data_IF_783742798104
#
_entry.id   IF_783742798104
#
_cell.length_a   1.000
_cell.length_b   1.000
_cell.length_c   1.000
_cell.angle_alpha   90.00
_cell.angle_beta   90.00
_cell.angle_gamma   90.00
#
_symmetry.space_group_name_H-M   'P 1'
#
loop_
_entity.id
_entity.type
_entity.pdbx_description
1 polymer ?
#
# COMPACT_ATOMS: atom_id res chain seq x y z
N UNK A 1 -8.75 28.54 5.02
CA UNK A 1 -7.34 29.00 4.53
C UNK A 1 -6.65 29.61 5.07
N UNK A 2 -7.41 30.12 5.96
CA UNK A 2 -6.57 31.48 6.82
C UNK A 2 -6.09 30.74 8.75
N UNK A 3 -6.89 29.29 8.71
CA UNK A 3 -6.71 28.46 9.92
C UNK A 3 -5.78 27.59 9.62
N UNK A 4 -5.25 27.46 8.01
CA UNK A 4 -4.10 26.39 7.35
C UNK A 4 -2.91 27.31 7.22
N UNK A 5 -2.93 28.90 6.86
CA UNK A 5 -2.06 29.83 6.81
C UNK A 5 -1.65 30.06 8.20
N UNK A 6 -2.46 30.17 9.44
CA UNK A 6 -1.73 30.21 10.96
C UNK A 6 -0.94 29.09 11.55
N UNK A 7 -1.62 27.79 10.55
CA UNK A 7 -0.83 26.48 11.50
C UNK A 7 0.12 26.65 10.97
N UNK A 8 0.59 26.74 9.57
CA UNK A 8 2.06 26.55 8.78
C UNK A 8 2.68 27.41 9.03
N UNK A 9 2.52 28.81 9.76
CA UNK A 9 2.93 30.15 10.25
C UNK A 9 3.65 30.73 8.98
N UNK A 10 2.42 30.81 7.64
CA UNK A 10 2.36 31.12 6.99
C UNK A 10 1.84 32.57 6.17
N UNK A 11 1.65 33.56 5.37
CA UNK A 11 0.22 34.05 4.86
C UNK A 11 -0.56 33.40 4.13
N UNK A 12 -2.05 33.62 4.19
CA UNK A 12 -2.91 33.38 3.15
C UNK A 12 -2.67 33.91 1.99
N UNK A 13 -1.80 34.87 1.89
CA UNK A 13 -1.44 34.88 0.00
C UNK A 13 -0.39 34.22 -0.27
N UNK A 14 0.42 33.53 0.52
CA UNK A 14 1.45 32.14 0.09
C UNK A 14 0.68 31.16 -0.44
N UNK A 15 0.02 30.62 0.66
CA UNK A 15 -1.25 29.81 0.06
C UNK A 15 -1.49 30.04 -1.34
N UNK A 16 -2.19 30.95 -1.59
CA UNK A 16 -2.93 31.06 -3.05
C UNK A 16 -1.91 31.08 -4.08
N UNK A 17 -0.78 32.24 -3.93
CA UNK A 17 -0.06 32.13 -4.95
C UNK A 17 0.98 30.41 -5.13
N UNK A 18 0.63 29.61 -4.40
CA UNK A 18 1.23 28.66 -4.53
C UNK A 18 0.49 27.32 -4.81
N UNK A 19 -0.60 27.70 -4.61
CA UNK A 19 -1.75 26.53 -4.39
C UNK A 19 -3.22 26.72 -5.43
N UNK A 20 -3.33 28.34 -5.27
CA UNK A 20 -4.55 28.84 -6.27
C UNK A 20 -5.68 28.66 -5.48
N UNK A 21 -5.67 27.18 -4.97
CA UNK A 21 -7.33 27.09 -4.05
C UNK A 21 -7.48 26.50 -2.96
N UNK A 22 -8.07 25.71 -1.59
CA UNK A 22 -8.25 25.41 -0.86
C UNK A 22 -8.14 23.86 -1.21
N UNK A 23 -8.88 23.31 -2.42
CA UNK A 23 -9.35 21.76 -3.23
C UNK A 23 -7.84 21.68 -3.45
N UNK A 24 -7.05 22.91 -4.27
CA UNK A 24 -5.77 22.12 -5.15
C UNK A 24 -4.84 22.22 -3.81
N UNK A 25 -5.05 23.05 -2.86
CA UNK A 25 -3.90 22.60 -1.29
C UNK A 25 -4.24 21.43 -0.79
N UNK A 26 -5.59 20.93 -0.74
CA UNK A 26 -5.85 19.58 -0.22
C UNK A 26 -5.48 18.20 -1.37
N UNK A 27 -5.74 18.60 -2.31
CA UNK A 27 -4.83 17.54 -3.63
C UNK A 27 -3.51 17.40 -2.97
N UNK A 28 -2.81 18.47 -3.21
CA UNK A 28 -1.07 18.65 -3.06
C UNK A 28 -0.84 18.12 -1.63
N UNK A 29 -1.59 17.68 -0.39
CA UNK A 29 -1.23 17.60 0.43
C UNK A 29 -1.39 16.39 0.63
N UNK A 30 -3.07 15.49 0.02
CA UNK A 30 -2.69 14.22 0.09
C UNK A 30 -1.67 13.50 -0.92
N UNK A 31 -1.67 13.90 -1.88
CA UNK A 31 -0.46 13.62 -3.11
C UNK A 31 0.95 13.20 -2.12
N UNK A 32 1.21 14.21 -1.94
CA UNK A 32 2.56 14.74 -1.04
C UNK A 32 2.49 13.49 0.02
N UNK A 33 1.57 13.49 1.12
CA UNK A 33 1.42 12.97 2.07
C UNK A 33 1.19 10.77 1.57
N UNK A 34 0.78 10.67 0.72
CA UNK A 34 0.87 9.50 -0.26
C UNK A 34 2.63 9.18 -0.34
N UNK A 35 3.02 9.68 -1.15
CA UNK A 35 4.32 9.68 -1.34
C UNK A 35 5.16 9.76 -0.52
N UNK A 36 5.01 10.55 0.75
CA UNK A 36 6.10 10.55 1.83
C UNK A 36 6.15 8.66 2.41
N UNK A 37 4.40 8.60 2.67
CA UNK A 37 4.23 7.27 3.27
C UNK A 37 5.27 5.95 2.54
N UNK A 38 5.05 6.23 1.58
CA UNK A 38 4.89 5.05 0.66
C UNK A 38 6.78 4.79 0.40
N UNK A 39 7.30 6.02 0.56
CA UNK A 39 9.17 6.27 0.31
C UNK A 39 9.48 5.89 1.76
N UNK A 40 8.75 5.82 2.52
CA UNK A 40 9.15 4.98 4.40
C UNK A 40 9.08 3.64 3.97
N UNK A 41 8.25 2.78 3.15
CA UNK A 41 7.86 1.68 2.77
C UNK A 41 9.28 1.15 2.40
N UNK A 42 10.33 0.57 2.94
CA UNK A 42 11.42 -0.39 2.51
C UNK A 42 10.90 -1.75 1.69
N UNK A 43 11.18 -1.76 0.41
CA UNK A 43 10.70 -3.27 0.08
C UNK A 43 12.78 -4.23 -0.08
N UNK A 44 12.61 -5.02 0.79
CA UNK A 44 13.82 -5.85 1.31
C UNK A 44 13.95 -6.85 -0.45
N UNK A 45 14.97 -6.62 -0.78
CA UNK A 45 15.30 -7.19 -2.13
C UNK A 45 15.89 -8.42 -2.18
N UNK A 46 16.81 -8.74 -0.47
CA UNK A 46 17.93 -9.58 -0.55
C UNK A 46 17.57 -10.50 0.08
N UNK A 47 16.77 -10.82 1.06
CA UNK A 47 16.86 -11.40 2.19
C UNK A 47 15.18 -12.42 1.90
N UNK A 48 15.95 -13.76 1.49
CA UNK A 48 14.41 -15.02 1.56
C UNK A 48 13.96 -15.22 0.70
N UNK A 49 12.90 -15.89 0.65
CA UNK A 49 12.15 -16.45 -1.13
C UNK A 49 11.38 -15.19 -1.26
N UNK A 50 10.54 -15.51 -1.95
CA UNK A 50 9.50 -14.54 -2.49
C UNK A 50 8.14 -14.17 -1.37
N UNK A 51 8.00 -14.95 -0.90
CA UNK A 51 6.82 -15.42 0.09
C UNK A 51 6.98 -14.62 1.41
N UNK A 52 8.33 -14.95 1.99
CA UNK A 52 9.01 -13.94 2.71
C UNK A 52 8.98 -12.52 2.59
N UNK A 53 9.63 -11.91 1.45
CA UNK A 53 9.59 -10.74 0.68
C UNK A 53 8.15 -10.36 0.72
N UNK A 54 7.34 -10.70 0.41
CA UNK A 54 5.79 -10.16 0.51
C UNK A 54 5.58 -9.88 1.67
N UNK A 55 5.14 -11.09 2.70
CA UNK A 55 4.84 -10.94 4.03
C UNK A 55 5.38 -9.61 4.76
N UNK A 56 6.79 -9.87 4.77
CA UNK A 56 7.39 -8.51 5.03
C UNK A 56 6.87 -7.41 4.54
N UNK A 57 6.58 -7.18 3.48
CA UNK A 57 6.75 -6.14 2.90
C UNK A 57 4.50 -5.50 3.09
N UNK A 58 3.70 -6.59 2.80
CA UNK A 58 2.43 -6.65 2.92
C UNK A 58 2.03 -6.44 4.76
N UNK A 59 3.33 -6.64 5.70
CA UNK A 59 3.10 -5.99 6.63
C UNK A 59 3.32 -4.80 7.33
N UNK A 60 4.69 -4.55 6.60
CA UNK A 60 5.13 -2.83 6.65
C UNK A 60 3.40 -2.27 6.53
N UNK A 61 3.21 -2.07 5.30
CA UNK A 61 2.30 -1.60 4.64
C UNK A 61 0.86 -1.74 5.44
N UNK A 62 0.46 -2.82 5.46
CA UNK A 62 -1.03 -2.74 7.13
C UNK A 62 -0.85 -1.73 7.98
N UNK A 63 0.74 -2.18 8.54
CA UNK A 63 1.24 -1.14 9.75
C UNK A 63 1.50 0.29 9.61
N UNK A 64 1.72 0.35 8.41
CA UNK A 64 1.10 2.20 7.67
C UNK A 64 0.13 2.88 7.56
N UNK A 65 -0.52 1.56 7.16
CA UNK A 65 -2.46 1.84 6.47
C UNK A 65 -3.02 2.35 7.51
N UNK A 66 -2.52 1.71 8.82
CA UNK A 66 -3.47 1.94 10.32
C UNK A 66 -2.77 3.40 11.25
N UNK A 67 -1.57 3.86 10.47
CA UNK A 67 -1.51 5.41 11.74
C UNK A 67 -2.37 5.51 11.34
N UNK A 68 -2.67 6.83 12.17
CA UNK A 68 -3.57 7.60 12.39
C UNK A 68 -3.51 9.09 10.86
N UNK A 69 -2.27 9.64 10.54
CA UNK A 69 -1.67 10.28 9.64
C UNK A 69 -2.44 9.68 8.27
N UNK A 70 -2.01 8.45 7.90
CA UNK A 70 -2.53 7.80 6.56
C UNK A 70 -3.99 7.31 6.78
N UNK A 71 -4.83 7.03 7.98
CA UNK A 71 -6.14 7.45 7.94
C UNK A 71 -6.57 8.22 7.18
N UNK A 72 -6.22 9.54 8.13
CA UNK A 72 -6.43 11.00 7.58
C UNK A 72 -6.41 11.58 6.11
N UNK A 73 -5.38 10.96 4.98
CA UNK A 73 -4.85 10.77 4.02
C UNK A 73 -5.91 10.18 3.08
N UNK A 74 -6.26 8.97 3.50
CA UNK A 74 -7.21 7.94 3.13
C UNK A 74 -8.80 8.83 2.75
N UNK A 75 -9.17 9.53 4.20
CA UNK A 75 -10.24 10.04 4.32
C UNK A 75 -10.64 11.45 3.45
N UNK A 76 -8.96 11.97 3.52
CA UNK A 76 -9.45 13.26 2.04
C UNK A 76 -9.02 12.31 0.73
N UNK A 77 -8.65 11.41 0.52
CA UNK A 77 -8.64 10.85 -0.83
C UNK A 77 -9.98 10.27 -1.28
N UNK A 78 -10.69 9.76 -0.17
CA UNK A 78 -12.21 9.12 -0.56
C UNK A 78 -12.91 10.54 -0.76
N UNK A 79 -13.04 11.96 0.00
CA UNK A 79 -13.41 13.22 -0.37
C UNK A 79 -13.08 13.78 -1.27
N UNK A 80 -12.01 13.26 -2.22
CA UNK A 80 -11.62 13.94 -3.41
C UNK A 80 -12.58 13.82 -4.35
N UNK A 81 -12.78 11.91 -4.03
CA UNK A 81 -13.38 11.15 -5.43
C UNK A 81 -15.06 10.87 -5.10
N UNK A 82 -15.43 11.34 -4.16
CA UNK A 82 -16.37 12.14 -3.93
C UNK A 82 -17.22 13.06 -4.47
N UNK A 83 -16.42 14.19 -4.88
CA UNK A 83 -16.49 14.91 -5.27
C UNK A 83 -16.57 15.58 -7.01
N UNK A 84 -15.85 14.15 -7.21
CA UNK A 84 -15.64 13.67 -9.00
C UNK A 84 -14.12 14.86 -9.50
N UNK A 85 -13.15 14.95 -8.18
CA UNK A 85 -12.22 15.73 -8.49
C UNK A 85 -10.31 14.79 -8.47
N UNK A 86 -11.17 13.46 -8.59
CA UNK A 86 -10.24 12.74 -8.99
C UNK A 86 -9.48 12.95 -9.89
N UNK A 87 -9.62 13.41 -11.78
CA UNK A 87 -8.91 13.81 -12.38
C UNK A 87 -7.60 14.05 -11.71
N UNK A 88 -7.81 15.69 -11.01
CA UNK A 88 -6.70 16.36 -10.57
C UNK A 88 -5.58 15.65 -9.72
N UNK A 89 -5.73 14.23 -9.44
CA UNK A 89 -4.76 13.56 -8.94
C UNK A 89 -3.77 12.72 -9.83
N UNK A 90 -2.55 13.01 -9.49
CA UNK A 90 -1.19 12.59 -9.93
C UNK A 90 -0.89 11.35 -9.95
N UNK A 91 -1.45 10.39 -9.14
CA UNK A 91 -1.03 9.31 -8.20
C UNK A 91 -1.38 8.03 -9.05
N UNK A 92 -1.11 7.14 -9.42
CA UNK A 92 -1.21 5.82 -9.98
C UNK A 92 -2.47 5.20 -9.05
N UNK A 93 -3.17 4.83 -9.38
CA UNK A 93 -4.98 4.04 -8.50
C UNK A 93 -4.57 3.14 -7.80
N UNK A 94 -2.97 2.84 -8.12
CA UNK A 94 -2.94 1.65 -6.38
C UNK A 94 -1.52 1.84 -6.20
N UNK A 95 -0.60 2.80 -5.58
CA UNK A 95 0.65 2.12 -5.49
C UNK A 95 1.26 1.78 -4.47
N UNK A 96 0.54 1.17 -3.70
CA UNK A 96 1.10 0.12 -3.05
C UNK A 96 0.98 -1.34 -3.98
N UNK A 97 0.19 -1.68 -4.71
CA UNK A 97 0.23 -2.83 -5.26
C UNK A 97 1.48 -3.04 -6.38
N UNK A 98 2.00 -2.21 -6.89
CA UNK A 98 2.90 -1.44 -7.84
C UNK A 98 4.30 -1.80 -6.97
N UNK A 99 4.59 -1.76 -5.35
CA UNK A 99 6.04 -2.10 -5.07
C UNK A 99 5.56 -4.14 -4.92
N UNK A 100 4.37 -4.41 -4.72
CA UNK A 100 4.01 -5.90 -4.97
C UNK A 100 4.66 -6.32 -6.11
N UNK A 101 4.20 -5.69 -7.49
CA UNK A 101 4.43 -5.53 -8.48
C UNK A 101 5.44 -6.01 -9.22
N UNK A 102 6.34 -5.10 -8.50
CA UNK A 102 7.58 -4.87 -8.74
C UNK A 102 8.63 -6.14 -7.61
N UNK A 103 8.14 -6.43 -7.29
CA UNK A 103 8.52 -8.13 -6.15
C UNK A 103 8.43 -9.46 -7.38
N UNK A 104 6.67 -8.97 -7.62
CA UNK A 104 6.56 -10.28 -8.79
C UNK A 104 7.19 -10.39 -9.75
N UNK A 105 7.28 -9.20 -10.57
CA UNK A 105 8.06 -9.42 -11.60
C UNK A 105 9.67 -9.72 -11.89
N UNK A 106 9.96 -9.39 -10.76
CA UNK A 106 11.69 -9.97 -10.77
C UNK A 106 11.46 -11.41 -10.50
N UNK A 107 10.58 -12.11 -9.54
CA UNK A 107 10.31 -13.80 -9.78
C UNK A 107 10.09 -14.36 -10.77
N UNK A 108 8.78 -13.34 -11.34
CA UNK A 108 8.11 -14.21 -12.73
C UNK A 108 9.43 -14.42 -13.93
N UNK A 109 10.04 -13.76 -13.66
CA UNK A 109 11.21 -13.68 -14.61
C UNK A 109 12.10 -14.40 -14.64
N UNK A 110 12.81 -14.57 -13.33
CA UNK A 110 13.77 -15.93 -12.73
C UNK A 110 13.14 -17.32 -12.99
N UNK A 111 11.68 -17.31 -12.71
CA UNK A 111 11.01 -18.63 -12.84
C UNK A 111 10.37 -19.08 -14.35
N UNK A 112 10.16 -18.10 -15.03
CA UNK A 112 9.99 -18.27 -15.99
C UNK A 112 8.58 -18.57 -16.23
N UNK A 113 7.99 -17.66 -15.47
CA UNK A 113 6.29 -18.21 -15.64
C UNK A 113 5.53 -16.83 -15.83
N UNK A 114 4.07 -17.00 -16.86
CA UNK A 114 3.65 -16.08 -17.49
C UNK A 114 2.30 -16.39 -16.21
N UNK A 115 1.94 -14.40 -16.01
CA UNK A 115 0.83 -14.29 -14.85
C UNK A 115 0.53 -13.47 -15.07
N UNK A 116 -0.43 -12.90 -14.92
CA UNK A 116 -1.64 -11.18 -14.73
C UNK A 116 -0.78 -10.59 -13.48
N UNK A 117 0.92 -10.17 -13.62
CA UNK A 117 1.26 -9.38 -12.23
C UNK A 117 0.22 -8.23 -11.69
N UNK A 118 0.22 -7.39 -12.98
CA UNK A 118 -0.68 -6.37 -12.55
C UNK A 118 -2.18 -6.75 -11.53
N UNK A 119 -2.82 -7.80 -12.22
CA UNK A 119 -4.29 -7.88 -11.29
C UNK A 119 -3.48 -9.11 -10.32
N UNK A 120 -2.79 -9.77 -10.32
CA UNK A 120 -2.42 -10.30 -9.20
C UNK A 120 -1.74 -9.37 -8.00
N UNK A 121 -0.80 -8.37 -8.07
CA UNK A 121 -0.54 -7.39 -7.17
C UNK A 121 -1.84 -6.91 -6.70
N UNK A 122 -2.44 -6.63 -7.28
CA UNK A 122 -4.01 -5.86 -6.64
C UNK A 122 -4.40 -6.71 -5.91
N UNK A 123 -4.79 -7.82 -6.59
CA UNK A 123 -5.40 -8.51 -5.54
C UNK A 123 -4.50 -9.12 -4.14
N UNK A 124 -3.39 -9.04 -4.30
CA UNK A 124 -2.52 -9.93 -3.17
C UNK A 124 -2.46 -8.38 -2.08
N UNK A 125 -2.62 -6.96 -2.43
CA UNK A 125 -2.61 -5.53 -1.64
C UNK A 125 -4.36 -5.56 -1.66
N UNK A 126 -5.22 -5.99 -1.61
CA UNK A 126 -6.65 -5.95 -1.13
C UNK A 126 -6.86 -6.82 -0.28
N UNK A 127 -6.09 -8.39 -0.55
CA UNK A 127 -6.22 -9.42 0.11
C UNK A 127 -5.41 -8.94 1.64
N UNK A 128 -4.46 -8.26 1.50
CA UNK A 128 -3.47 -7.90 3.13
C UNK A 128 -3.30 -7.03 3.20
N UNK A 129 -3.86 -5.93 2.92
CA UNK A 129 -3.97 -4.46 2.77
C UNK A 129 -5.34 -3.89 3.15
N UNK A 130 -5.73 -3.53 2.37
CA UNK A 130 -6.71 -2.96 2.16
C UNK A 130 -8.36 -3.65 3.17
N UNK A 131 -8.39 -5.06 2.96
CA UNK A 131 -8.64 -6.28 3.27
C UNK A 131 -8.98 -5.81 4.98
N UNK A 132 -7.88 -6.17 5.79
CA UNK A 132 -7.50 -6.55 6.71
C UNK A 132 -7.65 -4.73 7.88
N UNK A 133 -7.27 -3.76 7.02
CA UNK A 133 -7.33 -2.51 7.43
C UNK A 133 -8.89 -2.34 8.07
N UNK A 134 -9.62 -2.91 6.44
CA UNK A 134 -10.81 -2.06 6.93
C UNK A 134 -12.14 -3.28 7.85
N UNK A 135 -10.96 -4.52 8.16
CA UNK A 135 -11.32 -5.28 8.95
C UNK A 135 -11.23 -4.90 10.67
N UNK A 136 -9.93 -4.24 10.76
CA UNK A 136 -9.63 -3.87 11.76
C UNK A 136 -10.35 -2.18 12.29
N UNK A 137 -10.39 -1.58 11.26
CA UNK A 137 -10.93 0.12 11.68
C UNK A 137 -12.55 0.01 11.62
N UNK A 138 -13.03 -0.58 10.59
CA UNK A 138 -14.60 -0.52 10.45
C UNK A 138 -15.23 -1.52 10.96
N UNK A 139 -15.56 -3.10 10.49
CA UNK A 139 -15.94 -3.97 11.23
C UNK A 139 -15.34 -4.61 12.83
N UNK A 140 -14.02 -4.25 12.93
CA UNK A 140 -13.76 -4.80 13.99
C UNK A 140 -13.99 -6.14 14.66
N UNK A 141 -13.64 -7.07 13.47
CA UNK A 141 -14.04 -8.14 13.65
C UNK A 141 -12.49 -8.96 12.90
N UNK A 142 -10.96 -8.14 13.56
CA UNK A 142 -9.45 -8.16 13.72
C UNK A 142 -8.45 -7.38 14.16
N UNK A 143 -8.38 -8.41 15.36
CA UNK A 143 -7.44 -7.24 15.91
C UNK A 143 -6.51 -6.71 15.71
N UNK A 144 -6.37 -5.33 16.52
CA UNK A 144 -5.01 -4.40 15.92
C UNK A 144 -3.64 -5.13 16.74
N UNK A 145 -2.74 -6.62 16.25
CA UNK A 145 -1.95 -6.69 17.35
C UNK A 145 -1.09 -6.87 16.74
N UNK A 146 0.14 -7.29 16.77
CA UNK A 146 1.72 -7.64 16.30
C UNK A 146 0.95 -9.11 15.64
N UNK A 147 0.81 -9.93 16.64
CA UNK A 147 0.42 -11.47 16.49
C UNK A 147 -0.84 -11.56 15.61
N UNK A 148 -1.99 -11.03 15.21
CA UNK A 148 -3.47 -11.26 14.79
C UNK A 148 -2.85 -11.00 13.58
N UNK A 149 -2.56 -9.55 12.95
CA UNK A 149 -1.83 -9.39 11.58
C UNK A 149 -1.10 -10.36 11.24
N UNK A 150 0.16 -10.43 12.03
CA UNK A 150 0.81 -12.02 11.16
C UNK A 150 0.26 -13.06 10.72
N UNK A 151 -0.46 -13.75 11.25
CA UNK A 151 -1.70 -14.37 11.28
C UNK A 151 -2.50 -14.57 10.09
N UNK A 152 -3.15 -13.21 10.02
CA UNK A 152 -4.30 -13.33 8.89
C UNK A 152 -2.90 -13.17 7.68
N UNK A 153 -1.86 -12.59 7.36
CA UNK A 153 -1.04 -12.33 6.25
C UNK A 153 -0.16 -13.69 5.89
N UNK A 154 -0.24 -14.28 6.98
CA UNK A 154 0.20 -15.85 6.61
C UNK A 154 -0.99 -16.93 6.27
N UNK A 155 -1.66 -16.80 6.82
CA UNK A 155 -3.09 -17.70 5.95
C UNK A 155 -3.34 -17.07 4.72
N UNK A 156 -3.32 -15.98 4.31
CA UNK A 156 -4.23 -15.08 3.01
C UNK A 156 -2.54 -15.73 2.21
N UNK A 157 -1.40 -15.81 2.49
CA UNK A 157 -0.47 -16.12 1.76
C UNK A 157 -0.25 -17.39 1.31
N UNK A 158 -0.67 -18.61 2.23
CA UNK A 158 -0.88 -19.60 2.28
C UNK A 158 -1.82 -20.47 1.14
N UNK A 159 -2.92 -19.04 1.29
CA UNK A 159 -4.37 -19.48 0.63
C UNK A 159 -4.27 -19.42 -1.13
N UNK A 160 -3.38 -18.10 -1.32
CA UNK A 160 -2.93 -17.72 -2.63
C UNK A 160 -1.55 -18.40 -3.50
N UNK A 161 -0.80 -19.19 -2.45
CA UNK A 161 0.26 -20.30 -2.95
C UNK A 161 0.26 -21.53 -2.87
N UNK A 162 -1.49 -21.68 -2.79
CA UNK A 162 -2.20 -23.04 -3.34
C UNK A 162 -2.58 -23.30 -5.00
N UNK A 163 -3.02 -21.75 -5.13
CA UNK A 163 -3.59 -21.26 -6.32
C UNK A 163 -3.03 -20.75 -7.59
N UNK A 164 -1.84 -20.09 -7.23
CA UNK A 164 -0.88 -19.10 -7.95
C UNK A 164 0.19 -19.76 -8.01
N UNK A 165 1.27 -20.37 -8.87
CA UNK A 165 2.49 -21.17 -8.79
C UNK A 165 3.68 -20.02 -8.24
N UNK A 166 3.08 -18.68 -8.83
CA UNK A 166 4.54 -18.06 -8.71
C UNK A 166 4.46 -17.96 -7.17
N UNK A 167 3.60 -18.19 -6.68
CA UNK A 167 3.57 -18.18 -4.92
C UNK A 167 3.88 -19.02 -4.16
N UNK A 168 3.96 -20.46 -4.74
CA UNK A 168 4.37 -21.94 -4.29
C UNK A 168 5.72 -21.40 -4.25
N UNK A 169 6.38 -21.99 -2.87
CA UNK A 169 7.78 -22.00 -2.21
C UNK A 169 8.04 -22.85 -3.77
N UNK A 170 9.68 -22.40 -3.86
CA UNK A 170 10.66 -23.25 -4.32
C UNK A 170 10.60 -24.46 -3.54
N UNK A 171 10.61 -25.73 -4.32
CA UNK A 171 10.92 -26.69 -3.82
C UNK A 171 12.86 -26.77 -3.78
N UNK A 172 13.21 -26.50 -2.77
CA UNK A 172 14.89 -26.90 -2.15
C UNK A 172 14.66 -28.30 -2.45
N UNK A 173 15.77 -27.85 -3.90
CA UNK A 173 16.33 -29.30 -4.35
C UNK A 173 17.11 -29.82 -3.06
N UNK A 174 17.09 -31.10 -2.80
CA UNK A 174 17.28 -31.84 -2.07
C UNK A 174 18.88 -32.16 -2.46
N UNK A 175 19.75 -31.67 -2.10
CA UNK A 175 21.36 -32.15 -1.76
C UNK A 175 21.49 -33.45 -3.01
N UNK A 176 21.88 -33.65 -4.51
CA UNK A 176 22.39 -34.53 -4.60
C UNK A 176 23.42 -35.41 -3.87
N UNK A 177 23.07 -36.37 -3.20
CA UNK A 177 24.21 -36.83 -2.60
C UNK A 177 24.85 -38.04 -3.95
#
# INVERSE_FOLDING_TARGET
MDDIAAAANVSKRTLYSRYGSKTQLLIARAEHGTQRHLKAITVDRRSGDLRNRLLKLCRKMLDAALKPEVIGIETLATWIFERKLEAQLSIHRNPGASLIQDLLTEEARVRNIEEDLPFLAAFIFDATVTGPRARILLRKDLANTARAKTEHLAQTMDLLARAVPLLEPELQHAPKR
#
